data_IF_609844402244
#
_entry.id   IF_609844402244
#
_cell.length_a   1.000
_cell.length_b   1.000
_cell.length_c   1.000
_cell.angle_alpha   90.00
_cell.angle_beta   90.00
_cell.angle_gamma   90.00
#
_symmetry.space_group_name_H-M   'P 1'
#
loop_
_entity.id
_entity.type
_entity.pdbx_description
1 polymer ?
#
# COMPACT_ATOMS: atom_id res chain seq x y z
N UNK A 1 -31.18 28.98 2.64
CA UNK A 1 -30.07 28.24 3.84
C UNK A 1 -30.24 26.52 3.10
N UNK A 2 -29.80 26.30 2.44
CA UNK A 2 -29.14 24.70 2.27
C UNK A 2 -27.52 24.70 1.72
N UNK A 3 -26.53 24.92 2.57
CA UNK A 3 -25.40 23.58 3.00
C UNK A 3 -24.40 23.51 2.06
N UNK A 4 -23.81 24.14 1.80
CA UNK A 4 -21.62 23.29 1.46
C UNK A 4 -22.05 22.05 1.98
N UNK A 5 -20.67 21.97 0.98
CA UNK A 5 -19.67 20.92 1.64
C UNK A 5 -20.55 19.31 0.75
N UNK A 6 -20.05 18.87 0.20
CA UNK A 6 -18.12 18.01 -0.20
C UNK A 6 -17.54 17.88 -1.08
N UNK A 7 -16.39 18.44 -0.83
CA UNK A 7 -15.08 17.95 -2.29
C UNK A 7 -14.89 16.53 -2.04
N UNK A 8 -14.25 15.98 -3.43
CA UNK A 8 -14.11 14.94 -3.76
C UNK A 8 -13.55 14.03 -2.68
N UNK A 9 -13.87 12.80 -2.18
CA UNK A 9 -13.47 12.04 -1.21
C UNK A 9 -12.15 11.06 -1.32
N UNK A 10 -11.21 11.77 -1.44
CA UNK A 10 -9.83 10.81 -1.28
C UNK A 10 -10.27 9.88 -0.38
N UNK A 11 -9.98 8.98 -0.79
CA UNK A 11 -9.58 7.36 0.01
C UNK A 11 -8.86 7.78 1.43
N UNK A 12 -9.13 8.07 2.08
CA UNK A 12 -8.20 7.70 3.64
C UNK A 12 -7.41 7.18 3.54
N UNK A 13 -6.28 7.68 3.81
CA UNK A 13 -4.88 6.92 4.17
C UNK A 13 -4.99 6.88 5.47
N UNK A 14 -6.03 5.81 5.91
CA UNK A 14 -5.72 5.38 7.83
C UNK A 14 -4.51 4.93 8.06
N UNK A 15 -3.46 5.37 8.99
CA UNK A 15 -2.65 5.43 8.85
C UNK A 15 -2.09 3.60 9.90
N UNK A 16 -0.78 3.46 9.25
CA UNK A 16 -0.95 1.48 9.75
C UNK A 16 -0.92 1.36 11.37
N UNK A 17 -1.68 0.56 11.44
CA UNK A 17 -1.17 -0.14 13.17
C UNK A 17 -0.48 -1.48 12.65
N UNK A 18 0.46 -1.11 13.42
CA UNK A 18 1.59 -2.80 13.80
C UNK A 18 0.83 -3.41 15.06
N UNK A 19 1.47 -4.56 15.60
CA UNK A 19 1.60 -5.82 14.80
C UNK A 19 1.05 -7.20 14.80
N UNK A 20 1.42 -8.21 14.16
CA UNK A 20 2.69 -9.30 14.69
C UNK A 20 3.81 -9.57 13.78
N UNK A 21 4.38 -9.95 13.89
CA UNK A 21 5.96 -10.42 13.12
C UNK A 21 5.66 -11.33 11.72
N UNK A 22 4.20 -11.89 11.57
CA UNK A 22 4.01 -13.16 10.50
C UNK A 22 3.33 -12.18 9.52
N UNK A 23 3.05 -10.77 9.87
CA UNK A 23 2.49 -10.20 8.97
C UNK A 23 2.86 -9.34 8.35
N UNK A 24 3.73 -8.84 8.61
CA UNK A 24 4.92 -8.16 8.12
C UNK A 24 5.20 -8.38 6.56
N UNK A 25 5.57 -9.85 5.65
CA UNK A 25 5.69 -9.84 4.82
C UNK A 25 4.54 -9.60 3.89
N UNK A 26 3.12 -9.70 4.42
CA UNK A 26 1.95 -9.71 3.51
C UNK A 26 1.45 -7.83 3.75
N UNK A 27 2.13 -7.10 4.58
CA UNK A 27 2.29 -5.90 4.74
C UNK A 27 3.11 -5.22 3.39
N UNK A 28 4.30 -5.62 3.76
CA UNK A 28 4.95 -5.09 2.77
C UNK A 28 5.07 -5.51 1.22
N UNK A 29 4.29 -6.48 0.84
CA UNK A 29 3.57 -7.22 -0.78
C UNK A 29 2.45 -6.40 -0.55
N UNK A 30 1.75 -5.44 0.21
CA UNK A 30 0.47 -4.51 0.16
C UNK A 30 1.23 -3.22 -0.29
N UNK A 31 1.95 -3.03 0.15
CA UNK A 31 2.98 -1.49 0.27
C UNK A 31 3.74 -1.79 -1.62
N UNK A 32 4.15 -2.74 -1.53
CA UNK A 32 4.91 -2.37 -2.91
C UNK A 32 3.81 -2.51 -4.06
N UNK A 33 2.59 -3.03 -4.11
CA UNK A 33 1.40 -3.14 -4.97
C UNK A 33 0.46 -1.60 -4.92
N UNK A 34 0.47 -0.62 -3.80
CA UNK A 34 0.22 0.39 -3.42
C UNK A 34 1.07 1.59 -4.31
N UNK A 35 2.32 1.08 -4.43
CA UNK A 35 3.38 1.56 -4.44
C UNK A 35 3.36 1.42 -6.83
N UNK A 36 3.07 0.32 -7.00
CA UNK A 36 3.00 0.44 -8.02
C UNK A 36 1.87 1.01 -9.09
N UNK A 37 0.50 0.59 -7.91
CA UNK A 37 -1.08 1.54 -8.33
C UNK A 37 -0.33 2.81 -8.40
N UNK A 38 -0.01 3.28 -7.85
CA UNK A 38 0.25 4.98 -7.58
C UNK A 38 1.52 5.14 -8.73
N UNK A 39 2.26 4.35 -9.49
CA UNK A 39 3.09 4.67 -10.77
C UNK A 39 4.55 5.06 -10.15
N UNK A 40 4.65 5.05 -8.88
CA UNK A 40 5.93 4.84 -8.07
C UNK A 40 6.91 4.09 -8.55
N UNK A 41 6.74 2.72 -8.85
CA UNK A 41 7.79 1.79 -8.99
C UNK A 41 6.54 1.22 -10.44
N UNK A 42 7.54 0.50 -11.07
CA UNK A 42 7.58 -0.07 -12.59
C UNK A 42 7.28 -1.51 -12.17
N UNK A 43 6.77 -2.03 -12.89
CA UNK A 43 6.32 -3.29 -13.14
C UNK A 43 7.88 -4.27 -12.57
N UNK A 44 8.75 -4.12 -13.14
CA UNK A 44 9.94 -4.84 -12.95
C UNK A 44 10.42 -4.95 -11.50
N UNK A 45 10.42 -3.63 -10.63
CA UNK A 45 10.74 -3.30 -9.68
C UNK A 45 9.24 -3.91 -8.92
N UNK A 46 8.40 -3.64 -9.17
CA UNK A 46 7.35 -4.72 -8.31
C UNK A 46 7.67 -6.18 -8.00
N UNK A 47 7.81 -6.51 -9.14
CA UNK A 47 8.29 -8.04 -9.34
C UNK A 47 9.49 -8.63 -8.30
N UNK A 48 10.77 -7.77 -8.44
CA UNK A 48 11.43 -8.11 -8.06
C UNK A 48 11.95 -7.86 -6.44
N UNK A 49 11.47 -6.52 -5.20
CA UNK A 49 10.87 -6.64 -4.58
C UNK A 49 10.19 -7.64 -3.47
N UNK A 50 8.68 -8.24 -4.61
CA UNK A 50 7.49 -8.63 -4.50
C UNK A 50 8.32 -10.68 -3.90
N UNK A 51 9.59 -10.60 -5.15
CA UNK A 51 10.22 -12.04 -4.85
C UNK A 51 10.95 -12.02 -3.57
N UNK A 52 12.33 -10.74 -3.26
CA UNK A 52 12.43 -11.03 -1.92
C UNK A 52 11.69 -11.06 -1.18
N UNK A 53 10.73 -10.22 -0.92
CA UNK A 53 9.76 -10.26 0.41
C UNK A 53 9.13 -12.10 -0.06
N UNK A 54 9.40 -12.38 -0.86
CA UNK A 54 8.62 -14.05 -0.79
C UNK A 54 9.91 -14.84 -0.66
N UNK A 55 11.29 -14.76 -0.71
CA UNK A 55 12.08 -15.19 -0.45
C UNK A 55 12.95 -15.24 1.03
N UNK A 56 12.28 -14.38 1.70
CA UNK A 56 12.69 -13.85 3.02
C UNK A 56 12.12 -14.91 4.05
N UNK A 57 11.55 -15.90 3.68
CA UNK A 57 10.22 -16.47 4.23
C UNK A 57 10.83 -18.02 4.24
#
# INVERSE_FOLDING_TARGET
MVESARGPTRPDLSVVTPPPTGSDRYERLRQIGELRASGVLSETEFQEEKARILKES
#
